data_IF_792589505761
#
_entry.id   IF_792589505761
#
_cell.length_a   1.000
_cell.length_b   1.000
_cell.length_c   1.000
_cell.angle_alpha   90.00
_cell.angle_beta   90.00
_cell.angle_gamma   90.00
#
_symmetry.space_group_name_H-M   'P 1'
#
loop_
_entity.id
_entity.type
_entity.pdbx_description
1 polymer ?
2 non-polymer ?
3 non-polymer ?
4 non-polymer ?
5 water ?
#
# COMPACT_ATOMS: atom_id res chain seq x y z
N UNK A 28 9.41 -14.69 -5.75
CA UNK A 28 8.21 -15.45 -6.25
C UNK A 28 7.26 -15.87 -5.11
N UNK A 29 6.38 -14.93 -4.77
CA UNK A 29 5.23 -15.10 -3.91
C UNK A 29 3.98 -15.12 -4.78
N UNK A 30 2.98 -15.83 -4.37
CA UNK A 30 1.68 -15.82 -5.08
C UNK A 30 0.89 -14.59 -4.71
N UNK A 31 0.36 -13.95 -5.75
CA UNK A 31 -0.52 -12.79 -5.66
C UNK A 31 -1.94 -13.18 -6.00
N UNK A 32 -2.97 -12.81 -5.24
CA UNK A 32 -2.89 -11.93 -4.05
C UNK A 32 -2.16 -12.63 -2.90
N UNK A 33 -1.45 -11.83 -2.13
CA UNK A 33 -0.64 -12.27 -0.99
C UNK A 33 -1.16 -11.63 0.27
N UNK A 34 -1.17 -12.35 1.38
CA UNK A 34 -1.50 -11.83 2.69
C UNK A 34 -0.28 -11.85 3.57
N UNK A 35 0.13 -10.72 4.12
CA UNK A 35 1.22 -10.63 5.08
C UNK A 35 0.60 -10.34 6.44
N UNK A 36 0.67 -11.25 7.42
CA UNK A 36 0.19 -10.98 8.77
C UNK A 36 1.05 -9.85 9.35
N UNK A 37 0.44 -8.96 10.16
CA UNK A 37 1.12 -7.91 10.91
C UNK A 37 0.79 -8.17 12.36
N UNK A 38 1.61 -8.99 13.05
CA UNK A 38 1.19 -9.49 14.37
C UNK A 38 1.01 -8.40 15.39
N UNK A 39 -0.14 -8.27 16.03
CA UNK A 39 -0.36 -7.18 16.97
C UNK A 39 -0.52 -5.85 16.25
N UNK A 40 -0.84 -5.85 14.96
CA UNK A 40 -1.07 -4.63 14.23
C UNK A 40 0.16 -3.79 14.01
N UNK A 41 -0.06 -2.55 13.65
CA UNK A 41 1.04 -1.62 13.37
C UNK A 41 1.21 -0.62 14.49
N UNK A 42 2.27 0.12 14.43
CA UNK A 42 2.73 1.04 15.48
C UNK A 42 3.68 2.04 14.83
N UNK A 43 3.77 3.27 15.33
CA UNK A 43 4.78 4.16 14.76
C UNK A 43 6.18 3.60 14.86
N UNK A 44 6.95 3.86 13.79
CA UNK A 44 8.33 3.45 13.55
C UNK A 44 8.41 2.03 13.00
N UNK A 45 7.26 1.46 12.67
CA UNK A 45 7.22 0.18 11.93
C UNK A 45 7.27 0.47 10.40
N UNK A 46 8.23 -0.21 9.73
CA UNK A 46 8.48 -0.05 8.27
C UNK A 46 8.11 -1.31 7.53
N UNK A 47 7.19 -1.20 6.60
CA UNK A 47 6.81 -2.36 5.79
C UNK A 47 7.44 -2.17 4.40
N UNK A 48 8.11 -3.18 3.88
CA UNK A 48 8.81 -3.11 2.58
C UNK A 48 8.26 -4.17 1.64
N UNK A 49 7.83 -3.75 0.48
CA UNK A 49 7.31 -4.64 -0.57
C UNK A 49 8.24 -4.51 -1.78
N UNK A 50 8.78 -5.62 -2.24
CA UNK A 50 9.62 -5.66 -3.45
C UNK A 50 8.96 -6.52 -4.48
N UNK A 51 8.93 -5.99 -5.70
CA UNK A 51 8.41 -6.81 -6.79
C UNK A 51 8.74 -6.17 -8.15
N UNK A 52 8.10 -6.65 -9.17
CA UNK A 52 8.26 -6.09 -10.55
C UNK A 52 6.86 -5.90 -11.11
N UNK A 53 6.62 -4.73 -11.72
CA UNK A 53 5.32 -4.49 -12.37
C UNK A 53 5.25 -5.32 -13.62
N UNK A 54 4.11 -5.97 -13.88
CA UNK A 54 3.91 -6.74 -15.12
C UNK A 54 3.91 -5.80 -16.29
N UNK A 55 4.22 -6.34 -17.49
CA UNK A 55 4.10 -5.52 -18.71
C UNK A 55 2.59 -5.18 -18.90
N UNK A 56 2.31 -4.01 -19.40
CA UNK A 56 0.89 -3.64 -19.66
C UNK A 56 0.05 -3.71 -18.37
N UNK A 57 0.61 -3.35 -17.24
CA UNK A 57 -0.15 -3.35 -15.99
C UNK A 57 -1.35 -2.42 -16.10
N UNK A 58 -2.37 -2.77 -15.32
CA UNK A 58 -3.57 -1.94 -15.11
C UNK A 58 -3.71 -1.41 -13.70
N UNK A 59 -3.40 -2.23 -12.71
CA UNK A 59 -3.72 -1.82 -11.30
C UNK A 59 -2.85 -2.61 -10.34
N UNK A 60 -2.61 -1.99 -9.20
CA UNK A 60 -1.94 -2.63 -8.05
C UNK A 60 -2.68 -2.17 -6.80
N UNK A 61 -2.74 -2.99 -5.75
CA UNK A 61 -3.32 -2.52 -4.49
C UNK A 61 -2.57 -3.08 -3.31
N UNK A 62 -2.34 -2.22 -2.34
CA UNK A 62 -1.97 -2.64 -0.96
C UNK A 62 -3.14 -2.31 -0.06
N UNK A 63 -3.57 -3.27 0.75
CA UNK A 63 -4.72 -3.08 1.67
C UNK A 63 -4.24 -3.42 3.08
N UNK A 64 -4.06 -2.39 3.91
CA UNK A 64 -3.77 -2.59 5.36
C UNK A 64 -5.12 -2.72 6.04
N UNK A 65 -5.43 -3.93 6.52
CA UNK A 65 -6.76 -4.30 7.02
C UNK A 65 -6.84 -4.32 8.55
N UNK A 66 -7.97 -3.86 9.05
CA UNK A 66 -8.44 -4.05 10.42
C UNK A 66 -9.68 -4.90 10.33
N UNK A 67 -9.52 -6.25 10.42
CA UNK A 67 -10.63 -7.13 10.11
C UNK A 67 -11.14 -6.89 8.70
N UNK A 68 -12.44 -6.72 8.50
CA UNK A 68 -12.97 -6.40 7.17
C UNK A 68 -12.73 -4.99 6.78
N UNK A 69 -12.38 -4.08 7.67
CA UNK A 69 -12.13 -2.69 7.28
C UNK A 69 -10.77 -2.58 6.64
N UNK A 70 -10.63 -1.57 5.78
CA UNK A 70 -9.33 -1.26 5.14
C UNK A 70 -8.88 0.07 5.74
N UNK A 71 -7.91 0.02 6.61
CA UNK A 71 -7.42 1.27 7.18
C UNK A 71 -6.74 2.11 6.11
N UNK A 72 -5.96 1.50 5.24
CA UNK A 72 -5.20 2.24 4.23
C UNK A 72 -5.14 1.38 2.97
N UNK A 73 -5.78 1.84 1.95
CA UNK A 73 -5.77 1.24 0.60
C UNK A 73 -4.92 2.14 -0.25
N UNK A 74 -3.88 1.60 -0.87
CA UNK A 74 -2.92 2.32 -1.72
C UNK A 74 -3.00 1.68 -3.08
N UNK A 75 -3.51 2.40 -4.08
CA UNK A 75 -3.98 1.78 -5.34
C UNK A 75 -3.50 2.56 -6.55
N UNK A 76 -2.30 2.23 -7.06
CA UNK A 76 -1.88 2.69 -8.40
C UNK A 76 -2.80 2.17 -9.49
N UNK A 77 -3.25 3.12 -10.34
CA UNK A 77 -4.08 2.84 -11.51
C UNK A 77 -3.28 3.34 -12.73
N UNK A 78 -3.01 2.46 -13.65
CA UNK A 78 -2.23 2.79 -14.83
C UNK A 78 -3.04 3.35 -15.98
N UNK A 79 -4.36 3.25 -15.95
CA UNK A 79 -5.16 3.76 -17.06
C UNK A 79 -6.54 4.07 -16.53
N UNK A 80 -6.65 5.19 -15.84
CA UNK A 80 -7.95 5.69 -15.47
C UNK A 80 -8.18 6.89 -16.39
N UNK A 81 -9.09 6.78 -17.33
CA UNK A 81 -9.29 7.84 -18.32
C UNK A 81 -7.97 8.26 -19.00
N UNK A 82 -7.14 7.27 -19.30
CA UNK A 82 -5.83 7.50 -19.98
C UNK A 82 -4.88 8.36 -19.15
N UNK A 83 -5.00 8.29 -17.84
CA UNK A 83 -4.05 8.91 -16.90
C UNK A 83 -3.63 7.86 -15.87
N UNK A 84 -2.42 8.00 -15.39
CA UNK A 84 -1.90 7.20 -14.30
C UNK A 84 -2.09 7.97 -13.02
N UNK A 85 -2.64 7.33 -11.99
CA UNK A 85 -2.95 8.02 -10.75
C UNK A 85 -2.81 7.02 -9.60
N UNK A 86 -2.45 7.55 -8.45
CA UNK A 86 -2.51 6.76 -7.20
C UNK A 86 -3.73 7.17 -6.42
N UNK A 87 -4.61 6.21 -6.14
CA UNK A 87 -5.81 6.44 -5.29
C UNK A 87 -5.53 5.85 -3.92
N UNK A 88 -5.78 6.62 -2.88
CA UNK A 88 -5.76 6.07 -1.53
C UNK A 88 -7.08 6.31 -0.84
N UNK A 89 -7.47 5.38 0.02
CA UNK A 89 -8.76 5.49 0.71
C UNK A 89 -8.82 4.52 1.90
N UNK A 90 -9.94 4.57 2.60
CA UNK A 90 -10.27 3.76 3.76
C UNK A 90 -11.64 3.16 3.53
N UNK A 91 -11.84 1.91 3.91
CA UNK A 91 -13.12 1.21 3.77
C UNK A 91 -13.60 0.87 5.18
N UNK A 92 -14.77 1.36 5.56
CA UNK A 92 -15.36 1.16 6.89
C UNK A 92 -16.75 0.54 6.71
N UNK A 93 -17.01 -0.57 7.35
CA UNK A 93 -18.35 -1.22 7.25
C UNK A 93 -18.75 -1.38 5.77
N UNK A 94 -17.76 -1.75 4.97
CA UNK A 94 -17.94 -2.07 3.54
C UNK A 94 -18.17 -0.83 2.69
N UNK A 95 -17.95 0.36 3.19
CA UNK A 95 -18.13 1.59 2.41
C UNK A 95 -16.79 2.34 2.27
N UNK A 96 -16.43 2.67 1.03
CA UNK A 96 -15.27 3.50 0.76
C UNK A 96 -15.54 4.93 1.18
N UNK A 97 -14.54 5.59 1.67
CA UNK A 97 -14.62 6.99 2.07
C UNK A 97 -14.19 7.95 0.98
N UNK A 98 -13.65 9.07 1.40
CA UNK A 98 -13.17 10.11 0.45
C UNK A 98 -11.82 9.71 -0.10
N UNK A 99 -11.65 9.62 -1.40
CA UNK A 99 -10.37 9.30 -2.03
C UNK A 99 -9.41 10.43 -1.83
N UNK A 100 -8.14 10.10 -1.66
CA UNK A 100 -7.00 11.04 -1.76
C UNK A 100 -6.18 10.64 -2.95
N UNK A 101 -5.98 11.55 -3.89
CA UNK A 101 -5.38 11.28 -5.21
C UNK A 101 -4.03 11.99 -5.36
N UNK A 102 -3.07 11.30 -5.98
CA UNK A 102 -1.65 11.74 -6.23
C UNK A 102 -1.38 11.41 -7.71
N UNK A 103 -1.07 12.42 -8.53
CA UNK A 103 -0.69 12.25 -9.96
C UNK A 103 0.81 11.99 -10.10
N UNK A 104 1.63 12.29 -9.10
CA UNK A 104 3.02 11.77 -9.17
C UNK A 104 2.93 10.24 -9.16
N UNK A 105 3.55 9.59 -10.15
CA UNK A 105 3.30 8.18 -10.41
C UNK A 105 4.65 7.57 -10.71
N UNK A 106 5.31 6.91 -9.75
CA UNK A 106 6.68 6.44 -9.90
C UNK A 106 6.81 5.07 -10.50
N UNK A 107 5.72 4.34 -10.76
CA UNK A 107 5.76 2.98 -11.27
C UNK A 107 5.84 3.03 -12.79
N UNK A 108 6.43 1.97 -13.34
CA UNK A 108 6.53 1.77 -14.79
C UNK A 108 6.25 0.30 -15.07
N UNK A 109 5.43 0.00 -16.05
CA UNK A 109 5.21 -1.37 -16.45
C UNK A 109 6.55 -2.04 -16.80
N UNK A 110 6.67 -3.26 -16.31
CA UNK A 110 7.86 -4.04 -16.58
C UNK A 110 9.01 -3.81 -15.59
N UNK A 111 8.96 -2.83 -14.71
CA UNK A 111 10.17 -2.47 -13.94
C UNK A 111 10.05 -2.94 -12.49
N UNK A 112 11.21 -3.26 -11.90
CA UNK A 112 11.30 -3.62 -10.46
C UNK A 112 11.07 -2.38 -9.60
N UNK A 113 10.35 -2.56 -8.48
CA UNK A 113 10.02 -1.48 -7.57
C UNK A 113 10.26 -1.94 -6.15
N UNK A 114 10.34 -0.93 -5.30
CA UNK A 114 10.31 -1.06 -3.84
C UNK A 114 9.29 -0.07 -3.31
N UNK A 115 8.30 -0.54 -2.55
CA UNK A 115 7.37 0.31 -1.82
C UNK A 115 7.75 0.19 -0.36
N UNK A 116 7.97 1.31 0.30
CA UNK A 116 8.18 1.35 1.77
C UNK A 116 7.05 2.15 2.40
N UNK A 117 6.39 1.53 3.33
CA UNK A 117 5.30 2.20 4.08
C UNK A 117 5.80 2.33 5.49
N UNK A 118 6.02 3.53 5.95
CA UNK A 118 6.49 3.81 7.33
C UNK A 118 5.32 4.35 8.13
N UNK A 119 5.00 3.64 9.22
CA UNK A 119 3.92 4.10 10.10
C UNK A 119 4.49 5.23 10.97
N UNK A 120 3.87 6.39 10.92
CA UNK A 120 4.23 7.55 11.73
C UNK A 120 3.06 7.82 12.66
N UNK A 121 3.24 8.71 13.65
CA UNK A 121 2.17 8.92 14.64
C UNK A 121 0.84 9.35 14.07
N UNK A 122 0.84 10.20 13.04
CA UNK A 122 -0.38 10.76 12.49
C UNK A 122 -0.70 10.22 11.11
N UNK A 123 0.22 9.53 10.44
CA UNK A 123 0.05 9.15 9.03
C UNK A 123 0.84 7.94 8.68
N UNK A 124 0.44 7.29 7.59
CA UNK A 124 1.35 6.42 6.85
C UNK A 124 2.17 7.28 5.89
N UNK A 125 3.45 7.00 5.81
CA UNK A 125 4.33 7.67 4.85
C UNK A 125 4.81 6.68 3.82
N UNK A 126 4.64 6.95 2.54
CA UNK A 126 5.00 6.02 1.50
C UNK A 126 6.14 6.58 0.67
N UNK A 127 7.17 5.78 0.45
CA UNK A 127 8.26 6.06 -0.47
C UNK A 127 8.36 4.95 -1.48
N UNK A 128 8.61 5.29 -2.74
CA UNK A 128 8.79 4.29 -3.79
C UNK A 128 10.17 4.47 -4.36
N UNK A 129 10.92 3.39 -4.45
CA UNK A 129 12.27 3.45 -5.02
C UNK A 129 13.06 4.56 -4.33
N UNK A 130 12.97 4.61 -3.01
CA UNK A 130 13.71 5.56 -2.15
C UNK A 130 13.34 7.00 -2.39
N UNK A 131 12.22 7.33 -3.00
CA UNK A 131 11.77 8.72 -3.14
C UNK A 131 10.41 8.86 -2.49
N UNK A 132 10.29 9.81 -1.58
CA UNK A 132 9.00 10.09 -0.93
C UNK A 132 7.92 10.30 -1.96
N UNK A 133 6.76 9.65 -1.74
CA UNK A 133 5.62 9.75 -2.62
C UNK A 133 4.43 10.49 -1.98
N UNK A 134 3.99 10.03 -0.81
CA UNK A 134 2.75 10.61 -0.24
C UNK A 134 2.69 10.26 1.22
N UNK A 135 1.85 10.98 1.94
CA UNK A 135 1.42 10.60 3.29
C UNK A 135 -0.11 10.50 3.30
N UNK A 136 -0.58 9.65 4.22
CA UNK A 136 -2.04 9.39 4.36
C UNK A 136 -2.38 9.43 5.81
N UNK A 137 -3.10 10.42 6.25
CA UNK A 137 -3.42 10.58 7.69
C UNK A 137 -4.25 9.43 8.20
N UNK A 138 -4.02 9.02 9.46
CA UNK A 138 -4.77 7.91 10.02
C UNK A 138 -6.24 8.27 10.21
N UNK A 139 -7.09 7.46 9.61
CA UNK A 139 -8.54 7.51 9.81
C UNK A 139 -8.96 6.44 10.83
N UNK A 140 -8.44 5.24 10.66
CA UNK A 140 -8.56 4.13 11.61
C UNK A 140 -7.52 4.37 12.70
N UNK A 141 -7.97 4.46 13.93
CA UNK A 141 -7.13 4.91 15.05
C UNK A 141 -6.60 3.77 15.89
N UNK A 142 -7.20 2.57 15.78
CA UNK A 142 -6.74 1.40 16.55
C UNK A 142 -5.64 0.72 15.74
N UNK A 143 -4.45 1.33 15.76
CA UNK A 143 -3.36 0.88 14.91
C UNK A 143 -3.00 -0.56 15.24
N UNK A 144 -3.06 -0.93 16.49
CA UNK A 144 -2.68 -2.27 16.91
C UNK A 144 -3.68 -3.35 16.50
N UNK A 145 -4.74 -2.97 15.78
CA UNK A 145 -5.68 -3.95 15.22
C UNK A 145 -5.57 -4.02 13.70
N UNK A 146 -4.66 -3.29 13.08
CA UNK A 146 -4.46 -3.32 11.60
C UNK A 146 -3.45 -4.48 11.39
N UNK A 147 -3.98 -5.68 11.28
CA UNK A 147 -3.16 -6.88 11.50
C UNK A 147 -2.94 -7.69 10.24
N UNK A 148 -3.29 -7.16 9.08
CA UNK A 148 -2.94 -7.86 7.84
C UNK A 148 -2.66 -6.82 6.76
N UNK A 149 -1.75 -7.17 5.86
CA UNK A 149 -1.54 -6.42 4.62
C UNK A 149 -1.82 -7.35 3.45
N UNK A 150 -2.80 -6.98 2.63
CA UNK A 150 -3.07 -7.68 1.38
C UNK A 150 -2.39 -7.00 0.22
N UNK A 151 -1.81 -7.77 -0.67
CA UNK A 151 -1.08 -7.23 -1.85
C UNK A 151 -1.67 -7.87 -3.06
N UNK A 152 -2.21 -7.10 -3.99
CA UNK A 152 -2.93 -7.64 -5.15
C UNK A 152 -2.59 -6.83 -6.40
N UNK A 153 -2.92 -7.46 -7.52
CA UNK A 153 -2.85 -6.73 -8.80
C UNK A 153 -1.69 -7.17 -9.66
N UNK A 154 -1.25 -6.28 -10.56
CA UNK A 154 -0.50 -6.67 -11.76
C UNK A 154 1.02 -6.59 -11.49
N UNK A 155 1.45 -7.42 -10.55
CA UNK A 155 2.86 -7.47 -10.17
C UNK A 155 3.31 -8.94 -10.06
N UNK A 156 4.59 -9.11 -10.20
CA UNK A 156 5.31 -10.26 -9.69
C UNK A 156 5.90 -9.87 -8.34
N UNK A 157 5.51 -10.53 -7.30
CA UNK A 157 5.89 -10.13 -5.92
C UNK A 157 7.10 -10.97 -5.48
N UNK A 158 8.14 -10.29 -5.04
CA UNK A 158 9.40 -10.89 -4.61
C UNK A 158 9.45 -11.08 -3.08
N UNK A 159 9.08 -10.03 -2.34
CA UNK A 159 9.10 -10.15 -0.90
C UNK A 159 8.22 -9.09 -0.27
N UNK A 160 7.78 -9.44 0.92
CA UNK A 160 6.96 -8.53 1.73
C UNK A 160 7.34 -8.77 3.19
N UNK A 161 7.82 -7.73 3.87
CA UNK A 161 8.37 -7.90 5.22
C UNK A 161 8.25 -6.60 5.99
N UNK A 162 8.59 -6.67 7.27
CA UNK A 162 8.58 -5.45 8.11
C UNK A 162 9.76 -5.46 9.05
N UNK A 163 10.09 -4.29 9.57
CA UNK A 163 11.11 -4.05 10.62
C UNK A 163 10.77 -2.78 11.41
N UNK A 164 11.38 -2.64 12.58
CA UNK A 164 11.30 -1.38 13.35
C UNK A 164 12.49 -0.53 13.04
N UNK A 165 12.37 0.73 12.86
CA UNK A 165 13.55 1.58 12.76
C UNK A 165 13.50 2.47 13.98
X LIG B 1 0.41 16.01 10.14
X LIG C 1 -8.73 -0.06 -9.31
X LIG D 1 2.91 2.01 -17.72
X LIG E 1 -10.51 2.64 14.88
X LIG F 1 -6.77 -7.72 10.34
X LIG G 1 -6.45 -3.77 -7.38
X LIG G 1 -14.62 6.55 -7.91
X LIG G 1 -16.12 6.26 -8.22
X LIG G 1 -15.91 3.85 -7.79
X LIG G 1 -14.39 4.10 -7.52
X LIG G 1 -13.77 5.27 -8.28
X LIG G 1 -13.85 7.88 -9.97
X LIG G 1 -13.30 9.14 -9.87
X LIG G 1 -12.60 9.94 -10.65
X LIG G 1 -12.27 9.58 -12.02
X LIG G 1 -10.91 11.45 -12.03
X LIG G 1 -7.64 -5.72 -6.83
X LIG G 1 -6.53 -5.10 -7.33
X LIG G 1 -5.34 -3.20 -7.82
X LIG G 1 -5.49 -5.82 -7.77
X LIG G 1 -7.67 -7.03 -6.77
X LIG G 1 -8.76 -4.98 -6.38
X LIG G 1 -7.54 -3.01 -6.95
X LIG G 1 -8.67 -3.57 -6.48
X LIG G 1 -9.80 -2.80 -6.01
X LIG G 1 -10.04 -1.45 -6.18
X LIG G 1 -10.78 -3.28 -5.24
X LIG G 1 -11.61 -2.33 -4.92
X LIG G 1 -11.20 -1.22 -5.51
X LIG G 1 -11.95 -0.02 -5.32
X LIG G 1 -12.40 0.58 -6.69
X LIG G 1 -13.25 -0.37 -7.31
X LIG G 1 -12.89 -0.80 -8.61
X LIG G 1 -11.11 1.04 -4.56
X LIG G 1 -9.94 1.36 -5.28
X LIG G 1 -11.96 2.28 -4.41
X LIG G 1 -11.23 3.37 -3.68
X LIG G 1 -12.10 4.52 -3.47
X LIG G 1 -12.32 2.78 -5.71
X LIG G 1 -13.12 1.85 -6.43
X LIG G 1 -13.49 2.63 -8.04
X LIG G 1 -12.47 5.61 -7.98
X LIG G 1 -16.59 5.08 -7.50
X LIG G 1 -14.13 7.69 -8.66
X LIG G 1 -13.82 8.76 -7.89
X LIG G 1 -13.32 9.64 -8.63
X LIG G 1 -12.04 11.19 -10.01
X LIG G 1 -11.16 11.96 -10.71
X LIG G 1 -11.43 10.34 -12.71
X LIG G 1 -14.50 6.77 -6.86
X LIG G 1 -16.75 7.13 -8.03
X LIG G 1 -16.28 5.98 -9.27
X LIG G 1 -16.11 3.67 -8.84
X LIG G 1 -16.29 3.00 -7.22
X LIG G 1 -14.23 4.26 -6.46
X LIG G 1 -13.87 5.07 -9.34
X LIG G 1 -14.06 7.22 -10.80
X LIG G 1 -12.67 8.70 -12.53
X LIG G 1 -10.18 12.04 -12.59
X LIG G 1 -9.64 -5.48 -5.99
X LIG G 1 -7.46 -1.94 -7.00
X LIG G 1 -9.46 -0.70 -6.71
X LIG G 1 -12.82 -0.29 -4.72
X LIG G 1 -11.51 0.82 -7.27
X LIG G 1 -12.77 -1.89 -8.66
X LIG G 1 -11.93 -0.35 -8.82
X LIG G 1 -13.61 -0.49 -9.36
X LIG G 1 -10.86 0.65 -3.57
X LIG G 1 -9.92 0.90 -6.14
X LIG G 1 -12.86 2.02 -3.84
X LIG G 1 -10.33 3.64 -4.23
X LIG G 1 -10.88 2.98 -2.73
X LIG G 1 -12.98 4.25 -3.86
X LIG G 1 -14.07 1.68 -5.91
X LIG G 1 -12.45 6.46 -7.56
X LIG G 1 -12.31 11.55 -9.02
#
# INVERSE_FOLDING_TARGET
MGSSHHHHHHSSGETVRFQGHMGAPAGPLIVPYNLPLPGGVVPRMLITILGTVKPNANRIALDFQRGNDVAFHFNPRFNENNRRVIVCNTKLDNNWGREERQSVFPFESGKPFKIQVLVEPDHFKVAVNDAHLLQYNHRVKKLNEISKLGISGDIDLTSASYTMI
MG MG
CL CL
CL CL
CL CL
CL CL
H5O C13 C18 C17 C16 C15 C19 C20 C21 C22 C23 C24 C11 C12 F2 F1 F C10 C14 C9 C8 C7 N1 N2 N C6 C1 O C C5 O3 C3 C4 O2 O1 C2 S O5 O4 N3 N5 N4 C25 N7 N6 H6 H21 H20 H18 H19 H5 H7 H23 H24 H25 H16 H17 H15 H4 H H8 H10 H9 H3 H14 H2 H11 H12 H13 H1 H22 H26
#
